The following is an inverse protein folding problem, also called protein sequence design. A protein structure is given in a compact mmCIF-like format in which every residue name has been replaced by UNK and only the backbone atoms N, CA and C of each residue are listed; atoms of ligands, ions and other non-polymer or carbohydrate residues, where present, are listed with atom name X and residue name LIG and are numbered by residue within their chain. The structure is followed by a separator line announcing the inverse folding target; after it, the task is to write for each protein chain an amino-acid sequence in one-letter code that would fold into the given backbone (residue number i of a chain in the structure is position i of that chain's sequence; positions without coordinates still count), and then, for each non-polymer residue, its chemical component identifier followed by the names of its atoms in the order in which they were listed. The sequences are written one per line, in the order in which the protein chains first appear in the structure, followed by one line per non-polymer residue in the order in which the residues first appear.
data_IF_880763223790
#
_entry.id   IF_880763223790
#
_cell.length_a   1.000
_cell.length_b   1.000
_cell.length_c   1.000
_cell.angle_alpha   90.00
_cell.angle_beta   90.00
_cell.angle_gamma   90.00
#
_symmetry.space_group_name_H-M   'P 1'
#
loop_
_entity.id
_entity.type
_entity.pdbx_description
1 polymer ?
#
# COMPACT_ATOMS: atom_id res chain seq x y z
N UNK A 1 19.97 -6.21 6.84
CA UNK A 1 20.01 -4.63 6.23
C UNK A 1 19.41 -5.46 4.88
N UNK A 2 17.81 -5.43 4.94
CA UNK A 2 16.87 -5.89 3.90
C UNK A 2 15.45 -5.23 4.42
N UNK A 3 15.15 -4.36 4.91
CA UNK A 3 13.81 -4.25 5.33
C UNK A 3 13.58 -2.66 4.83
N UNK A 4 14.14 -2.00 3.87
CA UNK A 4 13.33 -0.77 3.31
C UNK A 4 14.45 -0.72 1.85
N UNK A 5 13.73 -0.66 0.70
CA UNK A 5 14.47 -0.50 -0.50
C UNK A 5 13.65 0.17 -1.28
N UNK A 6 14.17 1.47 -2.23
CA UNK A 6 13.22 2.57 -2.86
C UNK A 6 14.66 2.92 -3.69
N UNK A 7 14.42 2.37 -5.10
CA UNK A 7 15.46 3.26 -6.22
C UNK A 7 15.04 4.64 -6.03
N UNK A 8 14.16 5.51 -5.66
CA UNK A 8 14.22 6.88 -5.70
C UNK A 8 15.19 7.45 -4.41
N UNK A 9 14.60 6.93 -3.38
CA UNK A 9 15.05 6.90 -1.90
C UNK A 9 16.24 7.04 -1.63
N UNK A 10 17.09 5.91 -2.30
CA UNK A 10 18.67 5.17 -2.19
C UNK A 10 19.24 6.33 -3.46
N UNK A 11 18.86 6.69 -4.68
CA UNK A 11 19.23 7.29 -5.38
C UNK A 11 19.45 9.22 -4.90
N UNK A 12 18.45 9.48 -4.06
CA UNK A 12 18.71 10.50 -3.43
C UNK A 12 20.11 10.59 -1.70
N UNK A 13 20.08 9.61 -1.44
CA UNK A 13 20.80 9.13 -0.40
C UNK A 13 22.08 9.13 -1.02
N UNK A 14 22.44 8.21 -2.22
CA UNK A 14 23.40 8.02 -3.04
C UNK A 14 24.15 9.54 -3.39
N UNK A 15 23.36 10.37 -4.14
CA UNK A 15 23.76 12.05 -4.50
C UNK A 15 24.11 12.74 -3.62
N UNK A 16 23.46 12.65 -2.07
CA UNK A 16 23.75 13.35 -0.73
C UNK A 16 24.73 12.69 -0.10
N UNK A 17 25.44 11.66 -0.15
CA UNK A 17 26.56 10.57 0.03
C UNK A 17 27.96 10.78 -0.88
N UNK A 18 28.12 10.95 -1.94
CA UNK A 18 28.56 10.91 -3.01
C UNK A 18 30.28 11.73 -2.75
N UNK A 19 30.91 10.88 -2.80
CA UNK A 19 32.56 11.34 -2.35
C UNK A 19 32.57 12.72 -3.17
N UNK A 20 33.50 13.41 -2.01
CA UNK A 20 34.23 14.90 -2.58
C UNK A 20 35.18 14.14 -4.12
N UNK A 21 34.55 14.91 -4.54
CA UNK A 21 35.68 14.63 -6.20
C UNK A 21 36.43 16.23 -6.15
N UNK A 22 37.61 16.96 -5.06
CA UNK A 22 37.86 17.87 -5.63
C UNK A 22 38.59 18.78 -7.16
N UNK A 23 38.78 17.34 -7.39
CA UNK A 23 38.59 17.88 -9.33
C UNK A 23 37.75 18.21 -10.29
N UNK A 24 36.89 17.70 -9.97
CA UNK A 24 35.40 17.51 -10.54
C UNK A 24 34.71 18.97 -10.27
N UNK A 25 34.81 19.85 -9.24
CA UNK A 25 34.39 21.06 -8.68
C UNK A 25 32.65 21.48 -8.50
N UNK A 26 32.07 20.07 -8.74
CA UNK A 26 30.57 20.09 -8.58
C UNK A 26 30.17 19.38 -7.13
N UNK A 27 29.85 19.62 -6.23
CA UNK A 27 29.43 19.25 -4.76
C UNK A 27 28.42 19.83 -4.74
N UNK A 28 26.91 18.70 -4.86
CA UNK A 28 25.96 18.71 -4.45
C UNK A 28 25.54 19.45 -3.23
N UNK A 29 25.00 20.35 -2.35
CA UNK A 29 24.32 19.92 -1.07
C UNK A 29 23.24 19.67 -0.73
N UNK A 30 22.84 18.81 -0.26
CA UNK A 30 21.80 18.05 0.12
C UNK A 30 20.33 18.78 -0.42
N UNK A 31 20.40 20.23 -0.16
CA UNK A 31 19.20 21.43 -0.59
C UNK A 31 19.19 20.85 -2.34
N UNK A 32 20.78 21.12 -2.59
CA UNK A 32 20.54 21.23 -4.23
C UNK A 32 20.19 19.60 -4.41
N UNK A 33 21.02 18.89 -4.14
CA UNK A 33 20.49 17.61 -4.85
C UNK A 33 18.59 17.22 -4.56
N UNK A 34 17.89 17.64 -3.38
CA UNK A 34 16.44 17.73 -3.47
C UNK A 34 15.50 18.78 -4.28
N UNK A 35 16.00 20.10 -5.12
CA UNK A 35 15.83 20.41 -5.68
C UNK A 35 15.94 19.83 -7.42
N UNK A 36 17.69 19.57 -7.36
CA UNK A 36 17.35 18.85 -8.22
C UNK A 36 16.66 17.28 -9.01
N UNK A 37 16.03 17.09 -8.02
CA UNK A 37 15.43 15.83 -7.73
C UNK A 37 13.80 15.99 -7.97
N UNK A 38 13.26 17.29 -7.39
CA UNK A 38 12.28 17.94 -7.81
C UNK A 38 11.70 17.79 -9.45
N UNK A 39 12.98 18.57 -9.98
CA UNK A 39 12.81 19.23 -11.66
C UNK A 39 13.19 17.65 -12.28
N UNK A 40 13.67 16.64 -11.48
CA UNK A 40 13.81 14.97 -12.21
C UNK A 40 11.89 14.84 -12.31
N UNK A 41 11.54 14.87 -11.30
CA UNK A 41 10.20 14.16 -10.92
C UNK A 41 8.99 15.17 -12.21
N UNK A 42 9.02 16.14 -11.85
CA UNK A 42 8.29 17.05 -12.26
C UNK A 42 8.46 16.53 -13.87
N UNK A 43 9.78 17.08 -14.54
CA UNK A 43 9.84 16.58 -15.74
C UNK A 43 9.94 15.20 -16.39
N UNK A 44 9.59 14.10 -15.21
CA UNK A 44 8.79 12.60 -15.02
C UNK A 44 7.83 12.88 -15.56
N UNK A 45 7.12 13.70 -14.82
CA UNK A 45 5.19 13.80 -15.00
C UNK A 45 4.81 14.08 -16.12
N UNK A 46 5.75 15.20 -16.75
CA UNK A 46 5.53 15.74 -17.94
C UNK A 46 5.93 14.43 -19.10
N UNK A 47 6.90 13.92 -18.99
CA UNK A 47 7.68 13.31 -20.50
C UNK A 47 8.09 11.71 -19.72
N UNK A 48 7.50 11.10 -19.67
CA UNK A 48 7.64 9.95 -18.84
C UNK A 48 8.59 8.77 -19.16
N UNK A 49 8.88 9.04 -20.80
CA UNK A 49 9.92 8.16 -21.47
C UNK A 49 11.35 9.13 -21.78
N UNK A 50 11.41 10.66 -22.18
CA UNK A 50 12.45 11.00 -21.96
C UNK A 50 13.01 11.88 -20.91
N UNK A 51 12.66 11.59 -19.98
CA UNK A 51 12.43 12.36 -18.34
C UNK A 51 14.49 11.98 -18.45
N UNK A 52 14.93 12.63 -17.43
CA UNK A 52 16.05 12.75 -16.95
C UNK A 52 16.01 11.45 -15.47
N UNK A 53 14.80 11.36 -15.06
CA UNK A 53 15.24 10.11 -14.03
C UNK A 53 14.77 9.18 -14.44
N UNK A 54 14.44 8.60 -15.08
CA UNK A 54 14.23 7.13 -16.33
C UNK A 54 15.70 7.05 -17.02
N UNK A 55 16.74 7.58 -16.60
CA UNK A 55 18.51 7.37 -16.89
C UNK A 55 19.05 6.68 -15.71
N UNK A 56 18.40 7.17 -14.89
CA UNK A 56 18.95 6.93 -13.09
C UNK A 56 17.81 6.09 -12.75
N UNK A 57 16.93 5.71 -13.28
CA UNK A 57 16.04 4.97 -13.13
C UNK A 57 15.28 3.84 -13.42
N UNK A 58 15.98 3.25 -14.41
CA UNK A 58 15.53 2.55 -15.81
C UNK A 58 14.09 1.72 -15.52
N UNK A 59 13.88 1.56 -14.60
CA UNK A 59 12.64 1.13 -14.03
C UNK A 59 11.53 1.83 -13.30
N UNK A 60 11.94 2.82 -13.73
CA UNK A 60 10.33 4.03 -12.66
C UNK A 60 9.13 4.08 -13.61
N UNK A 61 8.32 3.74 -13.20
CA UNK A 61 7.16 4.13 -13.54
C UNK A 61 6.36 5.45 -13.66
N UNK A 62 5.02 5.84 -14.00
CA UNK A 62 4.39 6.42 -14.06
C UNK A 62 4.58 7.33 -12.83
N UNK A 63 4.60 8.83 -12.47
CA UNK A 63 4.39 9.33 -11.71
C UNK A 63 3.39 10.20 -11.78
N UNK A 64 1.83 10.64 -11.29
CA UNK A 64 0.49 11.20 -11.34
C UNK A 64 0.86 12.57 -11.28
N UNK A 65 1.62 13.40 -10.64
CA UNK A 65 1.71 14.74 -10.49
C UNK A 65 2.92 15.33 -10.20
N UNK A 66 3.04 16.47 -10.60
CA UNK A 66 4.25 17.31 -10.35
C UNK A 66 3.98 17.75 -8.63
N UNK A 67 4.95 17.46 -8.07
CA UNK A 67 5.55 17.67 -6.67
C UNK A 67 6.27 18.85 -5.88
N UNK A 68 5.81 19.54 -5.10
CA UNK A 68 6.51 20.73 -4.68
C UNK A 68 7.42 20.10 -3.19
N UNK A 69 8.68 19.00 -3.89
CA UNK A 69 9.65 18.62 -3.24
C UNK A 69 10.59 19.78 -1.58
N UNK A 70 10.67 21.35 -2.43
CA UNK A 70 11.54 22.18 -1.76
C UNK A 70 10.79 22.24 -0.53
N UNK A 71 9.69 22.78 -0.65
CA UNK A 71 8.23 22.89 0.26
C UNK A 71 8.11 21.66 1.67
N UNK A 72 8.16 20.61 0.96
CA UNK A 72 8.11 19.57 2.05
C UNK A 72 9.49 19.36 2.73
N UNK A 73 10.85 20.03 1.75
CA UNK A 73 11.99 19.45 2.98
C UNK A 73 12.07 20.13 3.57
N UNK A 74 11.66 21.36 3.50
CA UNK A 74 11.73 23.02 4.34
C UNK A 74 10.48 22.67 5.72
N UNK A 75 9.47 22.25 5.75
CA UNK A 75 8.58 22.36 6.39
C UNK A 75 9.40 20.75 7.35
N UNK A 76 10.09 19.33 6.37
CA UNK A 76 10.42 18.69 7.51
C UNK A 76 11.51 19.73 8.15
N UNK A 77 12.41 19.93 7.79
CA UNK A 77 13.70 20.61 8.27
C UNK A 77 12.96 21.67 9.76
N UNK A 78 12.17 22.17 9.25
CA UNK A 78 11.74 23.23 10.09
C UNK A 78 12.00 22.18 11.75
N UNK A 79 11.00 21.44 12.05
CA UNK A 79 10.90 20.22 12.72
C UNK A 79 12.00 19.68 12.98
N UNK A 80 12.57 18.46 12.01
CA UNK A 80 13.74 17.83 12.00
C UNK A 80 15.36 17.97 12.60
N UNK A 81 15.41 19.61 12.10
CA UNK A 81 16.80 20.32 12.04
C UNK A 81 18.06 19.35 10.72
N UNK A 82 17.42 18.17 10.00
CA UNK A 82 18.29 17.27 9.67
C UNK A 82 18.96 17.62 8.88
N UNK A 83 18.76 18.96 8.33
CA UNK A 83 19.75 20.06 7.31
C UNK A 83 21.32 20.40 7.95
N UNK A 84 21.36 21.20 9.36
CA UNK A 84 22.03 20.83 10.24
C UNK A 84 23.10 20.43 10.90
N UNK A 85 22.61 18.91 10.64
CA UNK A 85 23.55 17.50 11.17
C UNK A 85 24.95 17.87 10.38
N UNK A 86 25.71 18.00 10.99
CA UNK A 86 27.31 17.80 10.37
C UNK A 86 27.74 16.27 10.27
N UNK A 87 27.46 15.44 10.62
CA UNK A 87 28.22 13.71 10.64
C UNK A 87 26.63 12.78 10.30
N UNK A 88 25.61 13.07 10.36
CA UNK A 88 24.44 12.75 10.07
C UNK A 88 23.94 12.59 8.87
N UNK A 89 24.04 12.12 7.85
CA UNK A 89 23.21 12.55 6.81
C UNK A 89 21.74 12.08 6.91
N UNK A 90 20.72 12.58 5.61
CA UNK A 90 19.27 12.26 5.55
C UNK A 90 19.30 11.01 5.08
N UNK A 91 18.69 9.85 6.64
CA UNK A 91 18.27 8.52 6.51
C UNK A 91 17.68 8.50 5.91
N UNK A 92 17.30 7.11 5.01
CA UNK A 92 16.18 6.30 4.18
C UNK A 92 14.83 6.99 4.77
N UNK A 93 14.47 7.05 6.20
CA UNK A 93 13.30 7.54 6.94
C UNK A 93 13.07 8.75 6.73
N UNK A 94 14.09 9.57 6.68
CA UNK A 94 13.84 11.16 6.92
C UNK A 94 13.78 11.88 4.97
N UNK A 95 14.36 11.08 4.15
CA UNK A 95 13.98 11.35 2.68
C UNK A 95 12.68 10.28 2.31
N UNK A 96 12.32 9.44 2.90
CA UNK A 96 11.03 8.56 2.62
C UNK A 96 9.93 9.70 3.48
N UNK A 97 10.23 10.61 4.68
CA UNK A 97 8.90 11.38 5.07
C UNK A 97 8.97 12.73 4.32
N UNK A 98 9.97 13.20 3.55
CA UNK A 98 9.70 14.53 2.89
C UNK A 98 9.24 13.87 1.53
N UNK A 99 9.45 12.89 1.17
CA UNK A 99 8.56 12.27 -0.13
C UNK A 99 6.79 12.18 0.16
N UNK A 100 6.78 11.68 1.58
CA UNK A 100 5.38 11.22 1.42
C UNK A 100 5.11 13.05 1.76
N UNK A 101 5.42 13.76 2.55
CA UNK A 101 4.85 15.24 2.41
C UNK A 101 4.66 15.52 1.55
N UNK A 102 5.50 15.60 0.75
CA UNK A 102 5.33 16.42 -1.08
C UNK A 102 4.02 15.60 -1.45
N UNK A 103 4.37 14.48 -1.74
CA UNK A 103 2.72 13.61 -1.99
C UNK A 103 1.51 14.29 -1.75
N UNK A 104 1.33 14.46 -0.41
CA UNK A 104 0.14 14.75 0.51
C UNK A 104 0.02 15.91 0.13
N UNK A 105 0.65 16.76 -0.06
CA UNK A 105 0.25 18.42 -0.52
C UNK A 105 -0.06 18.55 -1.85
N UNK A 106 0.29 17.90 -2.99
CA UNK A 106 0.32 17.35 -3.94
C UNK A 106 -0.93 17.50 -4.41
N UNK A 107 -1.32 16.10 -3.72
CA UNK A 107 -2.65 15.18 -4.24
C UNK A 107 -3.74 15.65 -3.54
N UNK A 108 -3.79 16.29 -2.13
CA UNK A 108 -4.70 16.94 -1.64
C UNK A 108 -6.24 17.95 -2.50
N UNK A 109 -5.48 18.61 -3.55
CA UNK A 109 -6.51 19.24 -4.15
C UNK A 109 -7.79 18.57 -4.64
N UNK A 110 -6.97 17.40 -5.71
CA UNK A 110 -7.69 16.20 -6.61
C UNK A 110 -8.07 15.55 -5.32
N UNK A 111 -7.63 14.89 -4.27
CA UNK A 111 -8.24 13.63 -3.72
C UNK A 111 -9.64 13.22 -3.45
N UNK A 112 -10.27 11.95 -4.37
CA UNK A 112 -11.18 11.22 -4.15
C UNK A 112 -11.37 9.85 -3.49
N UNK A 113 -9.75 9.38 -3.60
CA UNK A 113 -10.05 8.07 -2.72
C UNK A 113 -8.62 7.82 -1.92
N UNK A 114 -9.02 7.40 -0.89
CA UNK A 114 -7.42 6.94 0.00
C UNK A 114 -7.92 5.45 0.26
N UNK A 115 -6.85 4.66 -0.06
CA UNK A 115 -6.71 3.56 -0.08
C UNK A 115 -5.78 3.36 0.94
N UNK A 116 -6.02 2.34 2.40
CA UNK A 116 -5.08 1.67 3.28
C UNK A 116 -4.78 0.49 2.96
N UNK A 117 -3.53 0.06 3.16
CA UNK A 117 -3.22 -1.37 3.77
C UNK A 117 -3.79 -1.60 4.89
N UNK A 118 -4.39 -2.85 5.54
CA UNK A 118 -4.88 -2.85 6.74
C UNK A 118 -4.00 -3.44 7.67
N UNK A 119 -3.25 -3.90 6.89
CA UNK A 119 -2.02 -4.97 7.91
C UNK A 119 -1.03 -4.24 8.12
N UNK A 120 -0.70 -3.94 9.60
CA UNK A 120 0.60 -3.19 10.00
C UNK A 120 0.37 -1.73 9.52
N UNK A 121 -0.61 -1.51 9.02
CA UNK A 121 -1.03 0.25 8.76
C UNK A 121 -1.82 0.82 9.14
N UNK A 122 -3.23 0.14 9.32
CA UNK A 122 -4.42 0.68 10.62
C UNK A 122 -4.70 -0.31 11.72
N UNK A 123 -3.50 -1.13 12.04
CA UNK A 123 -3.35 -2.16 13.30
C UNK A 123 -2.83 -2.79 13.47
N UNK A 124 -1.86 -2.98 14.44
CA UNK A 124 -0.49 -4.18 14.27
C UNK A 124 -0.99 -5.09 13.94
N UNK A 125 -0.30 -5.99 13.20
CA UNK A 125 -0.46 -7.47 12.89
C UNK A 125 -0.99 -8.44 13.58
N UNK A 126 -2.65 -8.80 12.56
CA UNK A 126 -3.37 -9.57 13.41
C UNK A 126 -4.64 -8.68 14.35
N UNK A 127 -4.55 -8.23 14.55
CA UNK A 127 -5.13 -7.58 15.35
C UNK A 127 -6.01 -6.70 15.07
N UNK A 128 -7.29 -6.38 15.92
CA UNK A 128 -8.43 -5.69 15.57
C UNK A 128 -8.47 -4.26 16.31
N UNK A 129 -9.40 -3.30 15.44
CA UNK A 129 -9.12 -1.75 16.00
C UNK A 129 -10.39 -1.70 16.66
N UNK A 130 -9.99 -1.20 18.11
CA UNK A 130 -10.99 0.04 19.04
C UNK A 130 -11.59 1.20 18.16
N UNK A 131 -12.57 1.10 18.37
CA UNK A 131 -13.76 2.68 18.68
C UNK A 131 -12.73 3.78 18.90
N UNK A 132 -11.76 3.57 20.03
CA UNK A 132 -11.03 5.04 20.52
C UNK A 132 -9.67 4.84 19.55
N UNK A 133 -9.17 3.94 18.37
CA UNK A 133 -8.43 4.24 17.76
C UNK A 133 -7.97 5.62 17.29
N UNK A 134 -6.69 6.19 16.93
CA UNK A 134 -6.70 7.30 16.26
C UNK A 134 -6.99 7.05 14.99
N UNK A 135 -6.58 5.87 14.71
CA UNK A 135 -6.86 5.55 12.87
C UNK A 135 -8.04 5.56 12.76
N UNK A 136 -9.53 5.21 13.12
CA UNK A 136 -11.00 5.50 13.65
C UNK A 136 -11.27 6.35 13.29
N UNK A 137 -10.82 7.39 14.08
CA UNK A 137 -11.02 8.75 13.93
C UNK A 137 -10.42 9.78 13.13
N UNK A 138 -9.09 9.53 12.35
CA UNK A 138 -8.77 10.00 10.96
C UNK A 138 -9.24 9.03 9.77
N UNK A 139 -10.57 8.51 9.67
CA UNK A 139 -10.71 7.28 8.48
C UNK A 139 -12.54 8.26 8.55
N UNK A 140 -12.83 9.04 9.72
CA UNK A 140 -14.16 9.34 10.33
C UNK A 140 -13.99 10.48 9.79
N UNK A 141 -12.72 11.08 9.53
CA UNK A 141 -13.35 12.67 9.06
C UNK A 141 -12.39 12.64 8.05
N UNK A 142 -11.53 11.67 7.05
CA UNK A 142 -11.78 11.64 5.48
C UNK A 142 -13.32 11.42 4.62
N UNK A 143 -13.73 10.73 5.35
CA UNK A 143 -15.75 10.40 4.92
C UNK A 143 -16.33 11.50 5.21
N UNK A 144 -16.16 12.22 6.26
CA UNK A 144 -16.77 13.51 6.42
C UNK A 144 -16.49 14.49 5.66
N UNK A 145 -15.35 14.44 5.10
CA UNK A 145 -14.98 15.84 4.32
C UNK A 145 -15.23 14.77 2.34
N UNK A 146 -15.92 13.89 2.58
CA UNK A 146 -16.12 13.67 0.90
C UNK A 146 -15.78 12.72 0.20
N UNK A 147 -14.56 12.15 1.06
CA UNK A 147 -13.64 11.20 0.42
C UNK A 147 -14.26 9.71 0.43
N UNK A 148 -13.97 8.71 -0.71
CA UNK A 148 -13.99 7.38 -0.11
C UNK A 148 -12.80 6.77 0.31
N UNK A 149 -13.11 6.06 1.43
CA UNK A 149 -12.00 5.73 2.09
C UNK A 149 -12.21 4.05 1.29
N UNK A 150 -11.36 3.48 1.23
CA UNK A 150 -10.79 1.64 1.29
C UNK A 150 -10.16 1.19 2.25
N UNK A 151 -10.64 0.07 2.79
CA UNK A 151 -8.95 -0.98 3.55
C UNK A 151 -8.66 -1.77 2.37
N UNK A 152 -7.55 -2.30 1.80
CA UNK A 152 -7.12 -2.91 0.96
C UNK A 152 -6.17 -4.18 1.73
N UNK A 153 -6.42 -5.27 1.71
CA UNK A 153 -6.16 -6.36 2.52
C UNK A 153 -5.67 -7.47 1.81
N UNK A 154 -4.60 -8.57 2.43
CA UNK A 154 -4.16 -9.87 1.56
C UNK A 154 -5.43 -10.51 2.02
N UNK A 155 -5.79 -10.50 3.68
CA UNK A 155 -6.77 -11.84 4.20
C UNK A 155 -8.11 -11.71 3.11
N UNK A 156 -7.78 -12.56 2.68
CA UNK A 156 -8.85 -13.38 2.19
C UNK A 156 -10.41 -14.42 2.86
N UNK A 157 -11.41 -13.77 3.13
CA UNK A 157 -12.33 -14.91 4.04
C UNK A 157 -13.64 -14.88 2.89
N UNK A 158 -13.52 -15.50 1.63
CA UNK A 158 -14.35 -16.27 0.89
C UNK A 158 -15.70 -16.36 1.54
N UNK A 159 -17.12 -15.60 1.42
CA UNK A 159 -18.50 -15.60 1.64
C UNK A 159 -18.54 -15.67 3.37
N UNK A 160 -17.67 -15.68 3.77
CA UNK A 160 -17.59 -14.93 5.51
C UNK A 160 -17.38 -13.50 6.05
N UNK A 161 -18.02 -12.55 5.44
CA UNK A 161 -18.16 -11.29 5.75
C UNK A 161 -17.78 -10.72 7.29
N UNK A 162 -17.94 -11.40 8.10
CA UNK A 162 -18.15 -11.27 9.76
C UNK A 162 -17.13 -11.43 10.32
N UNK A 163 -15.83 -11.74 9.14
CA UNK A 163 -14.43 -12.05 9.82
C UNK A 163 -13.73 -11.30 9.66
N UNK A 164 -14.27 -9.95 8.45
CA UNK A 164 -13.50 -8.88 8.20
C UNK A 164 -14.37 -8.12 9.18
N UNK A 165 -15.57 -7.62 9.65
CA UNK A 165 -16.25 -7.08 10.73
C UNK A 165 -15.60 -7.41 11.64
N UNK A 166 -15.03 -8.77 12.46
CA UNK A 166 -14.49 -8.96 13.45
C UNK A 166 -13.44 -7.89 13.23
N UNK A 167 -12.75 -7.74 12.83
CA UNK A 167 -10.95 -7.25 12.81
C UNK A 167 -11.40 -5.70 12.59
N UNK A 168 -12.52 -5.28 11.67
CA UNK A 168 -13.06 -3.66 11.51
C UNK A 168 -13.83 -2.86 12.66
N UNK A 169 -14.32 -4.03 13.82
CA UNK A 169 -15.92 -3.83 14.92
C UNK A 169 -15.52 -2.20 15.11
N UNK A 170 -14.58 -1.54 15.40
CA UNK A 170 -14.10 -0.05 15.53
C UNK A 170 -15.30 0.68 14.73
N UNK A 171 -13.88 0.31 13.80
CA UNK A 171 -14.70 1.70 12.36
C UNK A 171 -16.29 1.62 12.25
N UNK A 172 -16.75 0.21 12.35
CA UNK A 172 -18.35 -0.08 11.82
C UNK A 172 -18.92 0.76 13.21
N UNK A 173 -18.42 0.74 13.99
CA UNK A 173 -19.15 0.83 15.13
C UNK A 173 -19.13 2.88 15.15
N UNK A 174 -18.04 3.06 14.34
CA UNK A 174 -17.92 4.65 14.46
C UNK A 174 -18.76 5.24 13.42
N UNK A 175 -18.77 4.45 12.44
CA UNK A 175 -19.77 4.78 11.21
C UNK A 175 -21.20 4.65 11.13
N UNK A 176 -21.70 3.70 12.16
CA UNK A 176 -23.24 3.69 12.66
C UNK A 176 -24.01 5.18 13.82
N UNK A 177 -22.89 6.41 13.55
CA UNK A 177 -22.82 7.50 13.98
C UNK A 177 -23.33 8.27 13.15
N UNK A 178 -22.42 8.00 11.86
CA UNK A 178 -22.32 9.40 10.93
C UNK A 178 -23.58 9.08 9.56
N UNK A 179 -24.04 10.19 8.66
CA UNK A 179 -24.60 9.52 7.62
C UNK A 179 -25.15 8.76 6.83
N UNK A 180 -25.91 8.25 6.29
CA UNK A 180 -25.55 7.34 5.46
C UNK A 180 -24.77 7.11 4.01
N UNK A 181 -25.05 8.58 3.93
CA UNK A 181 -23.79 9.08 2.48
C UNK A 181 -22.28 9.18 3.50
N UNK A 182 -22.23 9.13 4.02
CA UNK A 182 -20.86 9.25 4.86
C UNK A 182 -20.12 7.30 4.77
N UNK A 183 -21.24 6.94 5.70
CA UNK A 183 -21.23 5.30 5.17
C UNK A 183 -21.12 4.41 4.25
N UNK A 184 -21.76 4.62 2.78
CA UNK A 184 -21.16 4.24 1.84
C UNK A 184 -20.61 4.70 1.28
N UNK A 185 -19.87 5.61 1.61
CA UNK A 185 -17.96 5.66 1.42
C UNK A 185 -17.29 5.13 1.77
N UNK A 186 -17.45 4.46 2.70
CA UNK A 186 -16.92 3.04 3.84
C UNK A 186 -16.27 1.63 2.68
N UNK A 187 -15.23 1.17 2.55
CA UNK A 187 -15.03 -0.23 1.48
C UNK A 187 -14.35 -0.94 2.04
N UNK A 188 -14.36 -2.43 1.55
CA UNK A 188 -12.71 -3.41 2.01
C UNK A 188 -12.75 -4.29 1.14
N UNK A 189 -11.73 -4.00 0.62
CA UNK A 189 -11.12 -4.88 -0.80
C UNK A 189 -10.27 -5.91 -0.03
N UNK A 190 -10.70 -7.20 0.29
CA UNK A 190 -10.45 -8.32 1.01
C UNK A 190 -9.41 -9.63 -0.46
N UNK A 191 -8.39 -10.29 -0.08
CA UNK A 191 -7.43 -11.16 -0.68
C UNK A 191 -7.04 -10.17 -1.48
N UNK A 192 -6.74 -9.16 -1.48
CA UNK A 192 -5.66 -8.17 -2.13
C UNK A 192 -6.64 -7.79 -3.48
N UNK A 193 -7.13 -8.49 -4.28
CA UNK A 193 -8.54 -7.78 -5.39
C UNK A 193 -9.49 -8.60 -5.68
N UNK A 194 -10.16 -10.09 -4.91
CA UNK A 194 -10.77 -10.74 -5.07
C UNK A 194 -11.99 -10.70 -4.09
N UNK A 195 -12.45 -9.76 -3.39
CA UNK A 195 -13.34 -9.66 -2.52
C UNK A 195 -14.18 -8.29 -1.97
N UNK A 196 -14.65 -7.78 -2.80
CA UNK A 196 -15.09 -5.96 -2.49
C UNK A 196 -16.45 -6.20 -1.50
N UNK A 197 -16.22 -5.63 0.01
CA UNK A 197 -17.38 -5.13 0.41
C UNK A 197 -17.49 -3.74 0.52
N UNK A 198 -18.70 -3.64 0.42
CA UNK A 198 -19.63 -2.31 1.02
C UNK A 198 -20.42 -2.45 2.47
N UNK A 199 -20.48 -1.08 2.94
CA UNK A 199 -21.16 -1.45 4.26
C UNK A 199 -22.84 -1.09 3.72
N UNK A 200 -23.50 -2.10 4.78
CA UNK A 200 -24.73 -2.30 4.48
C UNK A 200 -25.58 -1.91 5.95
N UNK A 201 -26.81 -1.72 6.49
CA UNK A 201 -27.45 -0.62 7.18
C UNK A 201 -28.62 -2.37 7.64
N UNK A 202 -28.84 -2.84 8.85
CA UNK A 202 -29.79 -3.73 8.40
C UNK A 202 -31.02 -2.92 8.93
N UNK A 203 -32.10 -2.74 8.13
CA UNK A 203 -33.67 -2.14 8.35
C UNK A 203 -34.46 -2.32 9.59
N UNK A 204 -33.85 -3.44 10.31
CA UNK A 204 -34.73 -3.55 11.34
C UNK A 204 -33.86 -3.35 12.65
N UNK A 205 -32.98 -3.74 12.77
CA UNK A 205 -32.04 -3.47 14.16
C UNK A 205 -30.82 -1.95 14.03
N UNK A 206 -30.96 -1.82 12.94
CA UNK A 206 -29.69 -0.42 12.24
C UNK A 206 -28.65 -0.47 12.48
N UNK A 207 -28.48 -1.89 12.56
CA UNK A 207 -26.64 -2.09 13.11
C UNK A 207 -25.90 -1.99 11.53
N UNK A 208 -24.66 -1.43 11.60
CA UNK A 208 -24.14 -1.51 10.42
C UNK A 208 -22.56 -2.97 10.57
N UNK A 209 -23.07 -3.11 9.24
CA UNK A 209 -22.40 -4.44 8.73
C UNK A 209 -21.84 -4.42 7.15
N UNK A 210 -20.74 -5.35 6.89
CA UNK A 210 -20.58 -5.35 5.94
C UNK A 210 -21.30 -6.52 4.65
N UNK A 211 -21.00 -6.27 3.35
CA UNK A 211 -21.76 -7.14 2.20
C UNK A 211 -21.03 -6.86 1.24
N UNK A 212 -20.84 -8.48 0.86
CA UNK A 212 -20.09 -8.28 -0.49
C UNK A 212 -21.27 -8.33 -1.26
N UNK A 213 -20.04 -7.68 -2.44
CA UNK A 213 -20.43 -7.01 -3.81
C UNK A 213 -20.22 -7.95 -4.69
N UNK A 214 -21.35 -8.52 -5.71
CA UNK A 214 -21.74 -9.49 -6.64
C UNK A 214 -19.70 -9.25 -7.33
N UNK A 215 -19.32 -9.98 -7.48
CA UNK A 215 -18.50 -10.22 -8.61
C UNK A 215 -18.42 -9.43 -10.01
N UNK A 216 -20.24 -10.11 -10.44
CA UNK A 216 -20.01 -8.84 -11.74
C UNK A 216 -20.28 -7.34 -11.76
N UNK A 217 -20.46 -6.85 -10.70
CA UNK A 217 -20.82 -5.54 -10.23
C UNK A 217 -19.52 -4.58 -10.38
N UNK A 218 -18.43 -5.11 -9.92
CA UNK A 218 -17.19 -4.35 -10.24
C UNK A 218 -15.93 -5.41 -10.58
N UNK A 219 -15.68 -6.11 -11.06
CA UNK A 219 -15.02 -6.70 -11.61
C UNK A 219 -15.28 -5.94 -13.05
N UNK A 220 -14.46 -6.87 -14.52
CA UNK A 220 -14.73 -6.79 -15.93
C UNK A 220 -15.88 -7.24 -16.19
N UNK A 221 -17.27 -6.97 -15.45
CA UNK A 221 -18.57 -7.54 -15.95
C UNK A 221 -18.35 -9.32 -15.81
N UNK A 222 -17.35 -9.97 -16.14
CA UNK A 222 -17.38 -11.64 -16.19
C UNK A 222 -17.28 -12.19 -14.32
N UNK A 223 -17.25 -11.14 -13.75
CA UNK A 223 -17.23 -12.22 -12.04
C UNK A 223 -16.23 -12.97 -12.16
N UNK A 224 -15.48 -13.20 -12.64
CA UNK A 224 -14.19 -14.22 -12.67
C UNK A 224 -13.31 -13.43 -13.44
N UNK A 225 -12.19 -13.34 -13.10
CA UNK A 225 -10.57 -12.47 -13.69
C UNK A 225 -9.63 -13.30 -14.35
N UNK A 226 -9.79 -15.14 -14.22
CA UNK A 226 -8.82 -15.78 -14.40
C UNK A 226 -9.68 -17.01 -14.05
N UNK A 227 -9.37 -17.88 -15.57
CA UNK A 227 -9.36 -19.63 -15.34
C UNK A 227 -9.30 -20.36 -14.33
N UNK A 228 -10.08 -21.12 -13.91
CA UNK A 228 -10.37 -21.80 -12.38
C UNK A 228 -8.56 -22.43 -12.21
N UNK A 229 -9.02 -23.38 -13.58
CA UNK A 229 -7.69 -24.60 -13.72
C UNK A 229 -6.37 -23.87 -14.01
N UNK A 230 -6.34 -22.51 -14.24
CA UNK A 230 -4.78 -22.01 -14.42
C UNK A 230 -4.60 -21.45 -12.71
N UNK A 231 -5.17 -21.06 -12.39
CA UNK A 231 -5.80 -20.72 -11.02
C UNK A 231 -4.49 -22.09 -9.85
N UNK A 232 -5.68 -22.88 -10.00
CA UNK A 232 -5.27 -24.14 -9.18
C UNK A 232 -3.83 -24.49 -9.44
N UNK A 233 -3.53 -24.69 -10.86
CA UNK A 233 -1.73 -24.92 -11.44
C UNK A 233 -0.84 -23.92 -11.07
N UNK A 234 -1.61 -23.05 -11.23
CA UNK A 234 -0.70 -21.92 -10.21
C UNK A 234 -0.03 -22.52 -8.77
N UNK A 235 -1.45 -22.32 -7.96
CA UNK A 235 -1.42 -22.67 -6.24
C UNK A 235 -0.68 -23.86 -5.67
N UNK A 236 -1.29 -24.96 -6.80
CA UNK A 236 -0.39 -26.03 -6.63
C UNK A 236 1.77 -25.85 -6.80
N UNK A 237 1.69 -25.29 -8.10
CA UNK A 237 3.35 -25.03 -7.50
C UNK A 237 3.68 -24.27 -6.72
N UNK A 238 2.75 -23.50 -6.08
CA UNK A 238 3.21 -22.11 -5.38
C UNK A 238 3.36 -23.15 -3.75
N UNK A 239 2.37 -24.05 -3.89
CA UNK A 239 2.37 -24.87 -2.11
C UNK A 239 3.21 -26.03 -2.54
N UNK A 240 3.77 -26.88 -3.48
CA UNK A 240 4.52 -27.57 -3.38
C UNK A 240 6.23 -27.02 -2.96
N UNK A 241 6.16 -25.43 -3.80
CA UNK A 241 7.18 -24.88 -3.49
C UNK A 241 7.58 -24.31 -1.92
N UNK A 242 6.64 -24.25 -1.59
CA UNK A 242 6.64 -23.82 0.21
C UNK A 242 6.67 -24.87 1.35
N UNK A 243 6.08 -26.37 0.37
CA UNK A 243 6.37 -27.52 1.25
C UNK A 243 7.90 -27.87 0.96
N UNK A 244 8.31 -28.02 0.00
CA UNK A 244 10.03 -27.83 -0.42
C UNK A 244 10.91 -26.89 0.66
N UNK A 245 10.69 -25.81 0.61
CA UNK A 245 11.39 -24.86 1.56
C UNK A 245 10.66 -25.12 3.10
N UNK A 246 9.73 -25.12 3.35
CA UNK A 246 9.25 -25.54 4.94
C UNK A 246 10.49 -27.05 5.41
N UNK A 247 10.42 -27.90 4.40
CA UNK A 247 10.98 -28.74 4.61
C UNK A 247 13.06 -29.00 4.74
N UNK A 248 13.33 -28.33 3.63
CA UNK A 248 14.87 -27.73 3.68
C UNK A 248 15.06 -26.53 4.91
N UNK A 249 14.26 -25.75 5.59
CA UNK A 249 14.33 -24.83 6.51
C UNK A 249 14.22 -25.65 7.87
N UNK A 250 13.47 -26.35 7.87
CA UNK A 250 12.98 -27.28 9.15
C UNK A 250 12.34 -26.38 10.12
N UNK A 251 11.49 -25.93 9.69
CA UNK A 251 10.97 -24.97 9.93
C UNK A 251 9.14 -25.75 10.53
N UNK A 252 8.86 -24.99 11.74
CA UNK A 252 7.65 -25.43 12.12
C UNK A 252 6.74 -24.91 11.91
N UNK A 253 6.50 -24.83 10.25
CA UNK A 253 5.34 -24.38 10.11
C UNK A 253 4.17 -24.73 9.21
N UNK A 254 3.09 -24.78 9.35
CA UNK A 254 1.98 -25.28 8.70
C UNK A 254 1.29 -24.69 7.61
N UNK A 255 0.74 -25.42 6.58
CA UNK A 255 0.23 -25.11 5.11
C UNK A 255 -1.24 -24.23 5.09
N UNK A 256 -1.62 -23.66 4.69
CA UNK A 256 -3.13 -23.40 4.21
C UNK A 256 -3.32 -22.91 3.27
N UNK A 257 -4.19 -23.80 2.13
CA UNK A 257 -4.33 -23.31 1.06
C UNK A 257 -6.63 -22.60 1.07
N UNK A 258 -6.22 -21.82 0.12
CA UNK A 258 -7.43 -20.90 -0.16
C UNK A 258 -7.75 -21.40 -1.68
N UNK A 259 -9.34 -20.79 -2.05
CA UNK A 259 -9.51 -20.41 -3.27
C UNK A 259 -9.13 -19.49 -4.04
N UNK A 260 -8.24 -18.46 -3.67
CA UNK A 260 -7.34 -17.26 -4.77
C UNK A 260 -6.08 -17.43 -3.24
N UNK A 261 -5.77 -18.34 -2.53
CA UNK A 261 -4.26 -18.77 -1.72
C UNK A 261 -3.96 -19.45 -1.68
N UNK A 262 -2.82 -19.27 -1.50
CA UNK A 262 -1.65 -20.56 -0.56
C UNK A 262 -0.59 -19.94 0.61
N UNK A 263 0.08 -20.28 1.56
CA UNK A 263 0.30 -20.05 2.42
C UNK A 263 0.85 -20.92 3.43
N UNK A 264 1.92 -20.42 3.99
CA UNK A 264 2.81 -21.06 5.26
C UNK A 264 2.31 -19.95 6.63
N UNK A 265 1.89 -20.69 7.72
CA UNK A 265 1.72 -19.95 8.63
C UNK A 265 2.25 -20.72 9.95
N UNK A 266 2.41 -19.39 11.07
CA UNK A 266 3.13 -20.03 12.31
C UNK A 266 1.92 -20.94 13.70
N UNK A 267 2.31 -22.08 13.52
CA UNK A 267 1.46 -22.52 14.95
C UNK A 267 1.95 -22.38 15.80
N UNK A 268 3.12 -21.37 16.76
CA UNK A 268 3.26 -21.47 17.53
C UNK A 268 3.84 -20.47 18.33
N UNK A 269 3.93 -20.02 19.11
CA UNK A 269 4.58 -18.77 19.96
C UNK A 269 5.66 -17.97 19.29
N UNK A 270 6.53 -19.15 18.86
CA UNK A 270 7.77 -17.98 18.94
C UNK A 270 7.81 -17.38 17.52
N UNK A 271 7.88 -16.54 16.96
CA UNK A 271 8.31 -15.70 15.60
C UNK A 271 9.60 -16.47 14.83
N UNK A 272 8.82 -16.50 13.46
CA UNK A 272 10.04 -17.11 12.71
C UNK A 272 11.09 -16.16 12.09
N UNK A 273 12.43 -16.73 12.17
CA UNK A 273 13.37 -15.83 11.71
C UNK A 273 12.93 -14.75 10.40
N UNK A 274 13.05 -14.01 10.24
CA UNK A 274 12.38 -13.31 9.15
C UNK A 274 13.20 -13.25 7.78
N UNK A 275 14.88 -14.06 7.74
CA UNK A 275 15.45 -14.59 6.54
C UNK A 275 14.88 -15.38 5.91
N UNK A 276 14.66 -16.59 6.77
CA UNK A 276 13.66 -17.17 6.20
C UNK A 276 12.44 -17.28 5.80
N UNK A 277 11.89 -16.53 6.07
CA UNK A 277 10.61 -15.91 5.32
C UNK A 277 10.87 -15.15 3.90
N UNK A 278 11.81 -13.97 3.94
CA UNK A 278 12.80 -13.79 3.00
C UNK A 278 12.98 -14.64 1.97
N UNK A 279 14.08 -15.95 2.14
CA UNK A 279 14.28 -16.70 1.53
C UNK A 279 12.94 -17.69 0.62
N UNK A 280 12.11 -17.66 1.53
CA UNK A 280 10.96 -18.70 1.43
C UNK A 280 10.18 -17.50 0.06
N UNK A 281 9.94 -16.71 0.25
CA UNK A 281 9.02 -15.19 -0.87
C UNK A 281 9.73 -15.08 -1.48
N UNK A 282 11.40 -14.95 -1.92
CA UNK A 282 11.91 -15.28 -3.02
C UNK A 282 12.20 -16.38 -3.78
N UNK A 283 11.84 -17.24 -3.29
CA UNK A 283 11.76 -18.62 -4.24
C UNK A 283 11.09 -19.02 -4.51
N UNK A 284 9.60 -18.64 -4.38
CA UNK A 284 8.23 -18.72 -4.95
C UNK A 284 8.16 -17.75 -5.36
N UNK A 285 8.51 -15.92 -5.38
CA UNK A 285 8.97 -15.39 -6.54
C UNK A 285 9.48 -16.00 -8.16
N UNK A 286 10.68 -16.55 -7.77
CA UNK A 286 11.81 -17.09 -8.73
C UNK A 286 10.43 -17.97 -9.42
N UNK A 287 10.19 -19.16 -8.35
CA UNK A 287 9.19 -20.24 -9.41
C UNK A 287 8.50 -19.67 -10.49
N UNK A 288 7.48 -18.85 -9.83
CA UNK A 288 6.24 -18.40 -10.05
C UNK A 288 6.48 -17.16 -11.54
N UNK A 289 7.54 -16.79 -11.58
CA UNK A 289 8.60 -15.50 -12.73
C UNK A 289 7.42 -15.75 -13.95
N UNK A 290 7.32 -17.01 -14.37
CA UNK A 290 6.87 -16.93 -15.87
C UNK A 290 5.30 -17.57 -16.01
N UNK A 291 4.70 -17.68 -14.53
CA UNK A 291 3.03 -17.71 -14.56
C UNK A 291 2.63 -16.22 -15.45
N UNK A 292 1.26 -16.42 -15.69
CA UNK A 292 1.04 -15.73 -17.34
C UNK A 292 -0.36 -15.20 -15.78
N UNK A 293 -0.80 -15.44 -14.60
CA UNK A 293 -1.92 -14.80 -14.32
C UNK A 293 -0.88 -13.95 -12.77
N UNK A 294 -1.58 -13.20 -12.85
CA UNK A 294 -1.04 -12.11 -11.71
C UNK A 294 -1.29 -12.99 -10.43
N UNK A 295 0.12 -12.40 -9.76
CA UNK A 295 0.13 -12.95 -8.96
C UNK A 295 0.95 -12.23 -7.28
N UNK A 296 0.54 -12.36 -6.13
CA UNK A 296 1.90 -12.08 -5.09
C UNK A 296 2.21 -13.11 -4.06
N UNK A 297 3.39 -13.20 -4.58
CA UNK A 297 4.10 -13.72 -3.56
C UNK A 297 4.85 -12.61 -2.82
N UNK A 298 4.53 -13.41 -1.28
CA UNK A 298 4.70 -12.13 -0.18
C UNK A 298 5.29 -12.51 1.37
N UNK A 299 6.30 -11.62 2.24
CA UNK A 299 6.81 -11.95 3.54
C UNK A 299 5.63 -11.00 4.19
N UNK A 300 4.78 -11.99 5.13
CA UNK A 300 4.08 -11.03 6.04
C UNK A 300 4.51 -10.88 7.22
N UNK A 301 5.86 -10.91 7.38
CA UNK A 301 6.18 -10.83 8.90
C UNK A 301 6.29 -11.95 10.11
N UNK A 302 5.42 -12.85 9.74
CA UNK A 302 5.61 -14.39 10.59
C UNK A 302 4.87 -15.30 9.84
N UNK A 303 4.83 -15.05 8.37
CA UNK A 303 4.36 -16.07 7.87
C UNK A 303 4.40 -15.71 6.20
N UNK A 304 4.17 -16.42 5.13
CA UNK A 304 4.56 -16.30 3.83
C UNK A 304 3.19 -16.68 3.09
N UNK A 305 2.44 -15.82 2.21
CA UNK A 305 1.67 -16.23 1.58
C UNK A 305 1.89 -16.10 -0.58
N UNK A 306 1.14 -16.28 -1.05
CA UNK A 306 0.65 -16.71 -2.44
C UNK A 306 -0.28 -16.30 -2.47
N UNK A 307 -0.87 -14.91 -2.84
CA UNK A 307 -2.23 -14.28 -3.60
C UNK A 307 -2.76 -14.37 -5.03
N UNK A 308 -3.59 -14.65 -5.46
CA UNK A 308 -4.07 -14.98 -6.91
C UNK A 308 -4.88 -13.23 -7.20
N UNK A 309 -3.64 -12.44 -7.58
CA UNK A 309 -4.04 -11.10 -8.06
C UNK A 309 -2.89 -10.17 -6.91
N UNK A 310 -3.09 -8.82 -6.98
CA UNK A 310 -2.41 -8.04 -6.51
C UNK A 310 -3.23 -6.88 -5.85
N UNK A 311 -2.73 -5.84 -5.02
CA UNK A 311 -3.12 -4.53 -4.55
C UNK A 311 -3.69 -3.74 -5.41
N UNK A 312 -2.36 -3.80 -6.85
CA UNK A 312 -2.77 -2.54 -8.03
C UNK A 312 -4.26 -2.92 -8.74
N UNK A 313 -4.27 -4.30 -8.79
CA UNK A 313 -5.72 -4.65 -9.57
C UNK A 313 -6.95 -4.38 -8.66
N UNK A 314 -6.69 -4.33 -6.90
CA UNK A 314 -7.51 -4.34 -5.95
C UNK A 314 -8.13 -2.35 -6.18
N UNK A 315 -6.83 -2.28 -6.31
CA UNK A 315 -7.31 -0.26 -6.06
C UNK A 315 -7.70 0.11 -7.49
N UNK A 316 -7.25 -0.31 -8.47
CA UNK A 316 -7.67 0.05 -10.09
C UNK A 316 -9.21 -0.07 -10.10
N UNK A 317 -9.86 -1.21 -9.21
CA UNK A 317 -10.88 -2.07 -9.72
C UNK A 317 -11.39 -0.64 -8.60
N UNK A 318 -10.86 -0.32 -7.19
CA UNK A 318 -12.07 0.47 -6.37
C UNK A 318 -12.12 1.63 -7.26
N UNK A 319 -10.94 2.47 -7.98
CA UNK A 319 -10.61 3.97 -8.68
C UNK A 319 -12.22 3.65 -9.98
N UNK A 320 -12.09 2.70 -10.22
CA UNK A 320 -13.73 2.72 -11.40
C UNK A 320 -14.86 2.41 -10.35
N UNK A 321 -14.80 1.25 -9.50
CA UNK A 321 -16.26 1.14 -9.11
C UNK A 321 -16.58 2.29 -7.61
N UNK A 322 -15.84 3.16 -7.32
CA UNK A 322 -16.25 4.18 -6.32
C UNK A 322 -16.80 5.48 -7.51
N UNK A 323 -16.84 5.60 -8.73
CA UNK A 323 -17.53 6.86 -9.56
C UNK A 323 -18.34 6.94 -9.00
N UNK A 324 -19.49 5.74 -8.63
CA UNK A 324 -20.83 5.89 -8.29
C UNK A 324 -20.99 6.86 -6.90
N UNK A 325 -20.08 6.87 -6.26
CA UNK A 325 -20.08 7.53 -5.04
C UNK A 325 -19.59 8.86 -4.88
N UNK A 326 -19.00 9.13 -6.12
CA UNK A 326 -18.65 10.43 -6.48
C UNK A 326 -18.91 11.19 -7.63
N UNK A 327 -19.43 12.06 -7.71
CA UNK A 327 -20.50 13.23 -8.49
C UNK A 327 -18.65 13.73 -9.71
N UNK A 328 -19.09 13.21 -11.14
CA UNK A 328 -18.77 14.07 -11.84
C UNK A 328 -17.34 13.33 -12.56
N UNK A 329 -17.10 12.48 -12.05
CA UNK A 329 -16.05 11.30 -12.46
C UNK A 329 -16.30 10.36 -12.93
N UNK A 330 -16.13 9.65 -14.19
CA UNK A 330 -16.15 8.18 -15.21
C UNK A 330 -15.01 7.19 -14.50
N UNK A 331 -13.93 7.67 -14.29
CA UNK A 331 -12.63 6.69 -13.91
C UNK A 331 -11.96 7.71 -13.04
N UNK A 332 -11.63 7.59 -11.94
CA UNK A 332 -10.65 8.32 -11.03
C UNK A 332 -9.08 7.64 -11.40
N UNK A 333 -8.16 8.83 -11.29
CA UNK A 333 -6.43 8.50 -11.75
C UNK A 333 -6.04 8.33 -10.82
N UNK A 334 -4.58 7.63 -10.71
CA UNK A 334 -3.67 7.48 -9.77
C UNK A 334 -3.51 9.33 -9.07
N UNK A 335 -3.61 10.77 -9.67
CA UNK A 335 -4.00 11.39 -8.63
C UNK A 335 -4.79 12.19 -8.05
N UNK A 336 -5.95 11.55 -8.32
CA UNK A 336 -7.52 11.47 -7.43
C UNK A 336 -7.25 10.29 -6.28
N UNK A 337 -6.33 9.60 -6.40
CA UNK A 337 -6.65 8.23 -5.62
C UNK A 337 -4.82 8.13 -4.63
N UNK A 338 -4.97 8.40 -3.13
CA UNK A 338 -3.77 7.69 -1.97
C UNK A 338 -3.87 6.65 -1.82
N UNK A 339 -2.78 5.49 -1.97
CA UNK A 339 -2.57 4.85 -1.41
C UNK A 339 -1.73 4.69 0.02
N UNK A 340 -2.42 4.67 0.94
CA UNK A 340 -1.00 4.76 2.47
C UNK A 340 -0.85 2.74 2.47
N UNK A 341 0.26 2.21 2.48
CA UNK A 341 1.01 1.15 3.13
C UNK A 341 2.43 1.12 3.44
N UNK A 342 2.64 -0.30 3.75
CA UNK A 342 4.26 -0.30 4.47
C UNK A 342 4.67 -1.36 4.13
N UNK A 343 4.65 -2.25 3.33
CA UNK A 343 5.10 -3.41 2.46
C UNK A 343 5.91 -2.60 1.61
N UNK A 344 6.57 -1.60 1.28
CA UNK A 344 7.31 -1.65 0.09
C UNK A 344 8.79 -1.86 -0.20
N UNK A 345 8.81 -3.31 0.39
CA UNK A 345 10.34 -4.20 0.43
C UNK A 345 9.70 -5.05 -0.90
N UNK A 346 11.20 -5.34 -0.88
CA UNK A 346 11.64 -6.34 -2.29
C UNK A 346 10.68 -7.59 -2.35
N UNK A 347 9.65 -8.47 -1.29
CA UNK A 347 9.26 -9.18 -0.90
C UNK A 347 7.93 -8.48 -0.64
N UNK A 348 7.06 -7.27 -0.71
CA UNK A 348 6.42 -6.84 0.03
C UNK A 348 5.32 -6.82 -0.93
N UNK A 349 3.74 -6.36 -0.54
CA UNK A 349 2.83 -6.50 -1.52
C UNK A 349 2.27 -5.27 -2.11
N UNK A 350 2.92 -4.08 -1.59
CA UNK A 350 2.28 -2.69 -1.56
C UNK A 350 3.26 -2.26 -2.90
N UNK A 351 3.78 -2.56 -3.44
CA UNK A 351 5.04 -2.23 -3.86
C UNK A 351 4.27 -1.94 -5.37
N UNK A 352 3.25 -2.67 -6.01
CA UNK A 352 2.39 -2.38 -7.33
C UNK A 352 1.50 -1.40 -7.11
N UNK A 353 1.19 -0.67 -6.44
CA UNK A 353 0.48 -0.01 -5.80
C UNK A 353 0.48 1.36 -6.70
N UNK A 354 2.00 1.74 -6.52
CA UNK A 354 2.48 2.74 -7.21
C UNK A 354 2.36 2.50 -8.73
N UNK A 355 1.39 1.48 -9.80
CA UNK A 355 1.33 1.62 -10.70
C UNK A 355 0.21 2.10 -11.00
N UNK A 356 -0.68 2.32 -10.36
CA UNK A 356 -2.13 3.11 -10.52
C UNK A 356 -2.65 4.24 -9.38
N UNK A 357 -1.94 4.31 -8.39
CA UNK A 357 -2.00 5.40 -7.41
C UNK A 357 -0.99 6.57 -7.18
N UNK A 358 -1.14 7.48 -6.49
CA UNK A 358 -0.11 7.66 -5.70
C UNK A 358 0.01 7.52 -4.36
N UNK A 359 0.91 7.40 -3.99
CA UNK A 359 2.01 6.17 -3.34
C UNK A 359 2.23 7.00 -2.09
N UNK A 360 2.28 6.76 -0.76
CA UNK A 360 2.77 6.99 0.63
C UNK A 360 3.03 5.84 2.12
N UNK A 361 4.62 5.99 1.91
CA UNK A 361 5.44 4.85 2.77
C UNK A 361 5.13 4.67 4.13
N UNK A 362 3.93 4.39 5.16
CA UNK A 362 4.49 4.55 6.26
C UNK A 362 5.28 3.26 6.92
N UNK A 363 5.46 3.11 8.40
CA UNK A 363 6.27 1.95 8.60
C UNK A 363 5.36 1.30 10.10
N UNK A 364 3.95 1.85 10.54
CA UNK A 364 3.62 1.78 11.47
C UNK A 364 2.02 2.18 11.24
N UNK A 365 0.81 2.11 12.31
CA UNK A 365 -0.31 3.37 12.35
C UNK A 365 -0.34 4.29 12.86
N UNK A 366 0.92 4.52 13.65
CA UNK A 366 0.93 5.91 14.36
C UNK A 366 1.78 6.61 13.19
N UNK A 367 2.69 6.09 12.28
CA UNK A 367 3.14 7.43 11.02
C UNK A 367 1.55 7.45 10.07
N UNK A 368 1.09 6.06 10.31
CA UNK A 368 -0.40 6.76 9.33
C UNK A 368 -1.27 7.61 9.76
N UNK A 369 -1.63 7.51 10.74
CA UNK A 369 -2.17 8.62 11.69
C UNK A 369 -1.68 10.40 11.69
N UNK A 370 -0.07 10.26 11.70
CA UNK A 370 0.32 11.84 11.92
C UNK A 370 0.64 11.82 10.35
N UNK A 371 0.24 11.22 9.50
CA UNK A 371 0.15 11.54 8.02
C UNK A 371 -0.80 12.02 7.34
N UNK A 372 -2.22 11.58 8.18
CA UNK A 372 -3.40 11.81 7.23
C UNK A 372 -3.60 12.94 8.25
N UNK A 373 -3.29 12.99 9.39
CA UNK A 373 -3.77 14.29 10.33
C UNK A 373 -3.29 15.83 9.52
N UNK A 374 -1.82 15.34 8.78
CA UNK A 374 -1.17 16.49 8.39
C UNK A 374 -1.85 16.75 6.58
N UNK A 375 -2.62 15.66 5.97
CA UNK A 375 -3.22 15.71 5.25
C UNK A 375 -4.83 16.56 5.31
N UNK A 376 -5.30 16.00 6.25
CA UNK A 376 -6.98 16.45 6.75
C UNK A 376 -6.87 18.32 6.78
N UNK A 377 -6.18 19.47 6.89
CA UNK A 377 -6.08 20.67 6.69
C UNK A 377 -6.62 21.22 5.49
N UNK A 378 -5.22 20.53 4.42
CA UNK A 378 -5.71 20.28 2.93
C UNK A 378 -6.58 20.12 2.22
N UNK A 379 -7.48 19.52 2.58
CA UNK A 379 -9.04 18.85 2.16
C UNK A 379 -9.78 19.85 2.50
#
# INVERSE_FOLDING_TARGET
MLKEEDPLIELIREWIMAPIDESAGLQLSTLEVFALVEDMINEHVASPQGSRLKKYIPKVKRMFMRINLMDAVHAYDAVTHFSRRKRVPPTFKDVRHILNLATIRAIAPTLKLVTFDADDTIYADGGSISESSDMVTVIVELLKKGLVVSLVTAAGYPGEPQRYEARLRGILDALAKLPDECQARFLVMGGECNYLHVTSRDVETGVVSLRVVDPAEWKDGRGQRWDQFEVDQLLDLAQSTLEEMVALLDMPAKILRKERAVGIYNPTDKRFVYENLEEIALTVQHVLRHSTIPHCAFNGGNDVWVDIGNKALGISALQHYVVRLVAGSKELEGFECLHVGDRFTRTGNDTLSRDVASTVWVSNPEETAVLVKMLLPLL
#
